data_IF_041335228051
#
_entry.id   IF_041335228051
#
_cell.length_a   1.000
_cell.length_b   1.000
_cell.length_c   1.000
_cell.angle_alpha   90.00
_cell.angle_beta   90.00
_cell.angle_gamma   90.00
#
_symmetry.space_group_name_H-M   'P 1'
#
loop_
_entity.id
_entity.type
_entity.pdbx_description
1 polymer ?
#
# COMPACT_ATOMS: atom_id res chain seq x y z
N UNK A 1 54.76 -2.77 75.46
CA UNK A 1 55.27 -3.96 74.16
C UNK A 1 54.60 -5.02 74.70
N UNK A 2 53.45 -5.03 73.74
CA UNK A 2 52.51 -5.70 73.01
C UNK A 2 50.90 -5.45 72.54
N UNK A 3 50.83 -5.10 71.19
CA UNK A 3 49.98 -5.06 70.95
C UNK A 3 48.40 -5.96 70.93
N UNK A 4 47.78 -5.24 71.16
CA UNK A 4 46.35 -5.68 70.76
C UNK A 4 44.88 -5.42 69.96
N UNK A 5 44.95 -5.62 68.14
CA UNK A 5 44.38 -5.83 67.64
C UNK A 5 43.18 -5.30 67.54
N UNK A 6 42.74 -4.21 66.94
CA UNK A 6 41.61 -3.13 66.52
C UNK A 6 40.93 -4.53 65.43
N UNK A 7 39.87 -4.57 66.14
CA UNK A 7 38.28 -5.32 64.97
C UNK A 7 38.08 -4.24 63.83
N UNK A 8 38.53 -4.62 62.75
CA UNK A 8 38.16 -3.55 61.31
C UNK A 8 37.00 -4.67 60.88
N UNK A 9 35.99 -3.90 60.70
CA UNK A 9 34.60 -4.50 60.17
C UNK A 9 34.52 -3.97 58.77
N UNK A 10 34.59 -4.57 58.02
CA UNK A 10 33.29 -4.84 56.52
C UNK A 10 34.27 -5.25 55.07
N UNK A 11 33.88 -6.51 54.72
CA UNK A 11 34.11 -7.12 53.25
C UNK A 11 32.84 -7.23 52.38
N UNK A 12 31.51 -6.65 53.17
CA UNK A 12 30.44 -7.52 52.70
C UNK A 12 29.62 -6.17 51.29
N UNK A 13 29.89 -5.17 51.39
CA UNK A 13 29.74 -4.16 50.48
C UNK A 13 30.33 -3.85 48.85
N UNK A 14 31.46 -3.64 49.03
CA UNK A 14 32.79 -3.99 48.04
C UNK A 14 31.72 -5.50 47.02
N UNK A 15 31.92 -6.23 47.99
CA UNK A 15 31.97 -7.64 46.83
C UNK A 15 30.44 -7.77 46.25
N UNK A 16 29.55 -7.13 46.94
CA UNK A 16 28.11 -6.82 46.28
C UNK A 16 27.93 -6.17 45.06
N UNK A 17 28.52 -4.97 45.02
CA UNK A 17 29.31 -4.03 43.79
C UNK A 17 29.53 -4.53 42.83
N UNK A 18 30.86 -5.45 43.54
CA UNK A 18 31.65 -5.93 41.50
C UNK A 18 30.93 -7.04 41.57
N UNK A 19 30.14 -7.97 41.99
CA UNK A 19 29.30 -9.40 41.48
C UNK A 19 27.87 -8.86 40.82
N UNK A 20 27.46 -7.67 41.30
CA UNK A 20 26.54 -6.79 40.27
C UNK A 20 27.06 -6.75 39.10
N UNK A 21 27.91 -6.21 38.86
CA UNK A 21 28.27 -5.34 37.42
C UNK A 21 28.95 -6.28 36.37
N UNK A 22 29.15 -8.03 37.16
CA UNK A 22 29.97 -8.99 36.54
C UNK A 22 27.89 -9.78 35.91
N UNK A 23 27.36 -9.76 36.68
CA UNK A 23 26.14 -10.22 36.48
C UNK A 23 25.01 -9.43 35.13
N UNK A 24 25.59 -7.90 35.25
CA UNK A 24 25.42 -6.89 34.42
C UNK A 24 26.15 -7.51 32.99
N UNK A 25 27.21 -7.77 33.00
CA UNK A 25 27.86 -7.93 32.11
C UNK A 25 27.39 -9.22 31.47
N UNK A 26 27.50 -10.28 32.10
CA UNK A 26 27.52 -11.58 31.67
C UNK A 26 25.86 -11.45 31.30
N UNK A 27 24.72 -10.82 31.70
CA UNK A 27 23.30 -10.27 30.90
C UNK A 27 23.48 -9.95 29.56
N UNK A 28 24.52 -8.85 29.58
CA UNK A 28 24.58 -8.07 28.25
C UNK A 28 25.08 -9.33 27.22
N UNK A 29 26.15 -10.09 27.14
CA UNK A 29 26.82 -10.55 26.64
C UNK A 29 25.38 -11.95 26.35
N UNK A 30 25.19 -12.64 27.20
CA UNK A 30 24.08 -13.54 26.93
C UNK A 30 22.94 -12.84 26.14
N UNK A 31 22.86 -11.58 26.22
CA UNK A 31 21.37 -10.86 25.87
C UNK A 31 22.01 -10.70 23.68
N UNK A 32 23.28 -10.77 24.03
CA UNK A 32 24.00 -9.87 22.35
C UNK A 32 24.10 -11.12 21.89
N UNK A 33 24.62 -12.37 22.11
CA UNK A 33 24.11 -13.45 21.87
C UNK A 33 23.25 -14.04 20.97
N UNK A 34 21.77 -13.86 22.20
CA UNK A 34 20.63 -14.59 21.65
C UNK A 34 20.35 -13.45 21.00
N UNK A 35 20.55 -12.47 20.25
CA UNK A 35 20.37 -11.59 19.42
C UNK A 35 20.38 -11.75 18.05
N UNK A 36 21.65 -11.99 17.98
CA UNK A 36 22.68 -12.02 16.93
C UNK A 36 22.61 -14.07 16.32
N UNK A 37 22.09 -14.89 17.56
CA UNK A 37 21.49 -16.23 17.19
C UNK A 37 20.30 -16.67 16.28
N UNK A 38 19.54 -15.18 15.97
CA UNK A 38 18.28 -15.44 15.63
C UNK A 38 18.65 -15.31 14.10
N UNK A 39 18.53 -16.26 13.56
CA UNK A 39 18.26 -16.19 11.46
C UNK A 39 17.22 -15.52 11.34
N UNK A 40 17.01 -14.40 10.63
CA UNK A 40 16.47 -13.56 9.87
C UNK A 40 15.97 -14.16 9.23
N UNK A 41 14.63 -14.57 9.37
CA UNK A 41 13.71 -15.35 8.06
C UNK A 41 13.23 -14.16 6.80
N UNK A 42 14.27 -14.46 5.36
CA UNK A 42 13.95 -13.94 4.28
C UNK A 42 12.80 -14.27 3.83
N UNK A 43 11.56 -13.86 3.32
CA UNK A 43 10.57 -13.81 2.30
C UNK A 43 10.68 -13.41 1.04
N UNK A 44 10.77 -14.36 0.23
CA UNK A 44 11.04 -14.10 -1.20
C UNK A 44 9.18 -13.51 -1.73
N UNK A 45 9.19 -12.43 -2.33
CA UNK A 45 7.83 -12.02 -2.99
C UNK A 45 8.10 -11.99 -4.66
N UNK A 46 8.21 -13.31 -5.40
CA UNK A 46 8.27 -12.64 -6.71
C UNK A 46 6.90 -12.41 -7.16
N UNK A 47 7.47 -11.04 -8.77
CA UNK A 47 6.26 -10.62 -9.27
C UNK A 47 5.34 -10.47 -8.68
N UNK A 48 5.53 -9.64 -7.86
CA UNK A 48 4.97 -8.56 -7.18
C UNK A 48 4.23 -7.53 -8.19
N UNK A 49 2.74 -7.03 -8.44
CA UNK A 49 2.51 -6.25 -9.60
C UNK A 49 2.64 -5.51 -8.83
N UNK A 50 2.80 -4.24 -9.99
CA UNK A 50 3.83 -2.61 -9.76
C UNK A 50 4.86 -2.91 -9.14
N UNK A 51 5.79 -4.40 -9.08
CA UNK A 51 7.14 -3.89 -8.45
C UNK A 51 7.01 -3.60 -6.44
N UNK A 52 8.30 -3.13 -6.05
CA UNK A 52 8.66 -2.94 -5.36
C UNK A 52 8.26 -1.70 -4.81
N UNK A 53 7.75 -0.91 -5.29
CA UNK A 53 7.13 0.31 -5.02
C UNK A 53 5.46 0.22 -4.68
N UNK A 54 4.53 -0.63 -5.21
CA UNK A 54 3.59 -0.85 -4.76
C UNK A 54 3.03 -1.85 -4.03
N UNK A 55 3.95 -2.71 -3.48
CA UNK A 55 4.81 -3.52 -2.31
C UNK A 55 4.78 -2.82 -1.07
N UNK A 56 5.39 -1.65 -1.57
CA UNK A 56 5.65 -0.78 -0.35
C UNK A 56 4.77 -0.02 0.34
N UNK A 57 3.76 0.55 -0.30
CA UNK A 57 2.45 1.19 -0.15
C UNK A 57 1.62 0.25 0.44
N UNK A 58 1.78 -1.02 0.00
CA UNK A 58 0.91 -1.73 0.68
C UNK A 58 1.12 -2.55 1.91
N UNK A 59 2.52 -2.23 2.38
CA UNK A 59 3.19 -2.90 3.28
C UNK A 59 3.13 -1.77 4.56
N UNK A 60 3.00 -0.07 4.13
CA UNK A 60 2.73 1.20 4.80
C UNK A 60 0.98 1.10 5.36
N UNK A 61 0.42 0.27 4.31
CA UNK A 61 -1.44 0.12 4.33
C UNK A 61 -1.17 -0.90 6.31
N UNK A 62 -0.20 -1.83 6.02
CA UNK A 62 -0.12 -3.20 6.93
C UNK A 62 0.32 -2.62 8.10
N UNK A 63 0.95 -1.51 8.43
CA UNK A 63 1.41 -1.24 9.56
C UNK A 63 0.67 -0.14 9.98
N UNK A 64 -0.22 0.82 9.30
CA UNK A 64 -1.28 1.98 9.68
C UNK A 64 -0.48 3.03 8.87
N UNK A 65 0.60 3.46 8.20
CA UNK A 65 1.33 4.60 7.91
C UNK A 65 0.29 5.04 6.80
N UNK A 66 -0.40 5.89 6.91
CA UNK A 66 -1.37 6.61 5.88
C UNK A 66 -0.15 7.32 4.56
N UNK A 67 -1.14 7.19 3.57
CA UNK A 67 -0.58 7.13 2.17
C UNK A 67 -2.26 7.41 1.21
N UNK A 68 -1.30 8.09 -0.01
CA UNK A 68 -2.72 8.71 -0.33
C UNK A 68 -3.00 8.05 -2.16
N UNK A 69 -4.26 7.20 -2.43
CA UNK A 69 -4.76 6.89 -3.19
C UNK A 69 -4.72 7.84 -4.40
N UNK A 70 -4.37 7.26 -5.69
CA UNK A 70 -4.48 8.06 -6.66
C UNK A 70 -4.83 7.73 -8.36
N UNK A 71 -5.00 8.44 -8.78
CA UNK A 71 -5.08 7.70 -10.67
C UNK A 71 -3.97 6.74 -11.25
N UNK A 72 -2.90 7.60 -10.47
CA UNK A 72 -1.44 7.10 -10.97
C UNK A 72 -1.13 5.26 -10.23
N UNK A 73 -1.65 5.22 -9.11
CA UNK A 73 -1.19 4.20 -8.27
C UNK A 73 -2.50 3.28 -8.47
N UNK A 74 -3.71 3.35 -8.26
CA UNK A 74 -4.83 2.62 -7.76
C UNK A 74 -4.42 1.65 -8.65
N UNK A 75 -3.92 1.44 -10.18
CA UNK A 75 -3.97 0.24 -10.15
C UNK A 75 -3.18 -0.76 -10.17
N UNK A 76 -2.32 0.12 -9.74
CA UNK A 76 -1.27 -1.24 -9.54
C UNK A 76 -1.58 -1.75 -7.79
N UNK A 77 -2.11 -0.41 -6.94
CA UNK A 77 -2.60 -0.82 -5.82
C UNK A 77 -3.81 -2.22 -5.92
N UNK A 78 -4.45 -2.05 -6.67
CA UNK A 78 -5.76 -2.86 -6.81
C UNK A 78 -5.10 -4.37 -7.10
N UNK A 79 -4.24 -4.58 -8.03
CA UNK A 79 -3.21 -5.90 -8.08
C UNK A 79 -2.28 -6.46 -7.50
N UNK A 80 -1.84 -5.57 -6.71
CA UNK A 80 -1.17 -6.05 -5.98
C UNK A 80 -1.64 -6.53 -4.45
N UNK A 81 -2.88 -6.03 -4.13
CA UNK A 81 -3.76 -5.81 -2.79
C UNK A 81 -4.72 -7.41 -3.18
N UNK A 82 -5.13 -7.80 -4.39
CA UNK A 82 -5.46 -9.16 -4.56
C UNK A 82 -4.38 -10.18 -4.42
N UNK A 83 -2.90 -10.07 -5.08
CA UNK A 83 -1.84 -10.83 -5.13
C UNK A 83 -1.63 -11.26 -3.55
N UNK A 84 -1.52 -10.44 -3.14
CA UNK A 84 -1.60 -10.32 -1.38
C UNK A 84 -2.44 -10.78 -0.89
N UNK A 85 -3.85 -10.64 -1.09
CA UNK A 85 -5.13 -11.37 -0.29
C UNK A 85 -5.70 -10.75 0.37
N UNK A 86 -5.06 -9.08 0.73
CA UNK A 86 -5.59 -8.30 1.38
C UNK A 86 -6.96 -7.82 1.32
N UNK A 87 -7.88 -8.75 2.05
CA UNK A 87 -9.07 -9.17 2.27
C UNK A 87 -10.14 -8.52 3.40
N UNK A 88 -11.14 -8.61 3.17
CA UNK A 88 -12.14 -8.17 4.62
C UNK A 88 -11.97 -9.55 5.11
N UNK A 89 -11.34 -10.50 4.70
CA UNK A 89 -11.47 -11.82 5.51
C UNK A 89 -10.49 -12.00 6.53
N UNK A 90 -9.86 -11.53 6.43
CA UNK A 90 -8.02 -11.21 7.49
C UNK A 90 -8.67 -9.23 8.45
N UNK A 91 -9.39 -8.49 7.41
CA UNK A 91 -9.08 -7.00 8.58
C UNK A 91 -10.21 -6.67 8.08
N UNK A 92 -10.97 -5.42 8.95
CA UNK A 92 -12.09 -4.62 8.34
C UNK A 92 -11.16 -3.50 7.65
N UNK A 93 -11.50 -3.03 6.70
CA UNK A 93 -11.06 -1.54 5.49
C UNK A 93 -10.01 -2.55 5.11
N UNK A 94 -10.00 -3.03 4.83
CA UNK A 94 -9.05 -3.90 3.91
C UNK A 94 -8.05 -3.23 2.48
N UNK A 95 -6.88 -3.40 2.15
CA UNK A 95 -6.55 -2.76 0.72
C UNK A 95 -7.63 -2.89 -0.49
N UNK A 96 -8.04 -3.69 -0.61
CA UNK A 96 -8.95 -4.12 -1.85
C UNK A 96 -9.85 -3.48 -1.68
N UNK A 97 -10.35 -3.43 -0.54
CA UNK A 97 -12.11 -2.61 -0.05
C UNK A 97 -11.54 -0.93 -0.32
N UNK A 98 -10.55 -0.71 -0.23
CA UNK A 98 -10.20 0.68 -0.03
C UNK A 98 -9.88 0.87 -1.65
N UNK A 99 -9.27 0.20 -2.28
CA UNK A 99 -9.35 0.73 -3.56
C UNK A 99 -9.62 0.39 -4.48
N UNK A 100 -11.22 -0.78 -3.92
CA UNK A 100 -12.26 -0.41 -5.02
C UNK A 100 -13.37 0.94 -4.76
N UNK A 101 -13.29 1.16 -3.21
CA UNK A 101 -14.50 2.46 -2.90
C UNK A 101 -13.49 3.31 -3.96
N UNK A 102 -12.15 3.85 -3.64
CA UNK A 102 -12.01 4.67 -4.63
C UNK A 102 -12.03 4.72 -6.33
N UNK A 103 -12.08 3.78 -7.13
CA UNK A 103 -11.94 3.26 -8.06
C UNK A 103 -13.71 3.74 -8.45
N UNK A 104 -14.79 2.71 -7.48
CA UNK A 104 -16.02 3.17 -8.00
C UNK A 104 -16.24 4.85 -8.50
N UNK A 105 -15.94 5.89 -6.98
CA UNK A 105 -16.30 6.56 -6.24
C UNK A 105 -16.15 7.96 -6.91
N UNK A 106 -14.51 7.39 -7.51
CA UNK A 106 -13.43 8.60 -7.37
C UNK A 106 -13.16 8.32 -9.38
N UNK A 107 -12.23 7.19 -9.80
CA UNK A 107 -11.43 7.37 -10.83
C UNK A 107 -12.64 6.66 -11.76
N UNK A 108 -13.67 6.28 -11.58
CA UNK A 108 -14.52 5.68 -12.72
C UNK A 108 -15.79 7.10 -13.03
N UNK A 109 -15.49 7.89 -12.00
CA UNK A 109 -17.00 8.91 -12.00
C UNK A 109 -16.29 9.85 -13.77
N UNK A 110 -14.89 9.71 -13.52
CA UNK A 110 -14.50 10.76 -14.84
C UNK A 110 -13.99 10.48 -15.70
N UNK A 111 -14.28 10.68 -17.15
CA UNK A 111 -13.66 10.39 -18.29
C UNK A 111 -12.33 9.75 -18.50
N UNK A 112 -11.37 11.04 -17.98
CA UNK A 112 -10.19 11.30 -17.75
C UNK A 112 -9.52 10.44 -16.86
N UNK A 113 -10.30 9.89 -15.82
CA UNK A 113 -9.90 9.15 -14.85
C UNK A 113 -9.72 7.46 -15.02
N UNK A 114 -11.17 7.44 -16.07
CA UNK A 114 -11.62 6.01 -16.31
C UNK A 114 -10.29 5.58 -17.64
N UNK A 115 -10.06 6.13 -18.29
CA UNK A 115 -9.00 6.42 -19.63
C UNK A 115 -7.62 6.21 -18.84
N UNK A 116 -7.48 6.63 -17.56
CA UNK A 116 -5.97 6.65 -17.22
C UNK A 116 -5.79 5.31 -16.11
N UNK A 117 -6.61 5.11 -15.59
CA UNK A 117 -7.08 3.61 -14.99
C UNK A 117 -6.68 3.11 -16.40
N UNK A 118 -7.31 2.73 -17.08
CA UNK A 118 -7.30 1.94 -18.23
C UNK A 118 -5.87 1.90 -18.64
N UNK A 119 -5.29 2.61 -19.08
CA UNK A 119 -4.28 2.71 -19.83
C UNK A 119 -2.97 2.45 -18.61
N UNK A 120 -3.27 2.76 -17.42
CA UNK A 120 -2.16 1.83 -16.77
C UNK A 120 -2.34 0.38 -16.34
N UNK A 121 -3.83 0.11 -17.14
CA UNK A 121 -3.94 -1.42 -17.12
C UNK A 121 -2.94 -2.27 -17.80
N UNK A 122 -2.17 -1.91 -18.87
CA UNK A 122 -2.05 -2.86 -19.93
C UNK A 122 -0.59 -3.35 -19.04
N UNK A 123 0.19 -2.47 -18.28
CA UNK A 123 1.25 -2.91 -17.79
C UNK A 123 1.13 -3.82 -16.65
N UNK A 124 0.03 -4.42 -16.26
CA UNK A 124 -0.22 -5.46 -15.47
C UNK A 124 -1.12 -6.40 -15.79
N UNK A 125 -1.07 -7.08 -16.77
CA UNK A 125 -1.50 -8.49 -17.11
C UNK A 125 -0.19 -9.21 -16.77
N UNK A 126 -0.77 -10.33 -16.49
CA UNK A 126 -2.38 -10.78 -16.48
C UNK A 126 -3.34 -10.58 -15.30
N UNK A 127 -2.66 -10.03 -14.12
CA UNK A 127 -3.54 -10.01 -12.58
C UNK A 127 -5.08 -9.43 -12.84
N UNK A 128 -4.32 -7.78 -13.56
CA UNK A 128 -5.34 -6.77 -13.82
C UNK A 128 -7.09 -7.25 -14.20
N UNK A 129 -6.73 -8.73 -14.79
CA UNK A 129 -7.79 -9.38 -15.64
C UNK A 129 -9.06 -10.08 -14.51
N UNK A 130 -7.86 -10.43 -13.24
CA UNK A 130 -8.19 -11.37 -12.23
C UNK A 130 -9.61 -9.93 -11.33
N UNK A 131 -9.13 -8.93 -11.29
CA UNK A 131 -9.37 -7.55 -10.96
C UNK A 131 -10.69 -7.22 -11.50
N UNK A 132 -10.65 -7.79 -12.60
CA UNK A 132 -11.49 -6.95 -14.09
C UNK A 132 -12.07 -5.41 -13.93
N UNK A 133 -10.71 -4.76 -13.92
CA UNK A 133 -10.64 -3.75 -13.90
C UNK A 133 -11.09 -3.28 -15.18
N UNK A 134 -10.55 -3.74 -16.30
CA UNK A 134 -10.80 -3.52 -17.54
C UNK A 134 -12.04 -3.43 -18.73
N UNK A 135 -12.73 -4.37 -17.90
CA UNK A 135 -14.10 -4.57 -18.58
C UNK A 135 -14.48 -3.30 -17.91
N UNK A 136 -14.57 -2.66 -16.05
CA UNK A 136 -15.06 -1.87 -15.56
C UNK A 136 -15.00 -0.48 -15.95
N UNK A 137 -13.55 0.22 -16.46
CA UNK A 137 -13.13 1.14 -17.35
C UNK A 137 -13.83 1.10 -18.59
N UNK A 138 -14.19 0.01 -19.88
CA UNK A 138 -14.64 0.28 -20.60
C UNK A 138 -16.07 0.57 -20.70
N UNK A 139 -16.80 0.04 -19.82
CA UNK A 139 -17.99 0.13 -19.04
C UNK A 139 -18.50 1.74 -18.52
N UNK A 140 -17.44 2.19 -17.78
CA UNK A 140 -17.27 3.18 -17.26
C UNK A 140 -17.36 4.64 -18.43
N UNK A 141 -16.39 4.31 -19.28
CA UNK A 141 -16.05 5.15 -20.49
C UNK A 141 -17.25 5.24 -21.01
N UNK A 142 -17.78 4.00 -21.90
CA UNK A 142 -19.13 4.17 -22.81
C UNK A 142 -20.07 4.52 -21.71
N UNK A 143 -20.07 4.30 -20.54
CA UNK A 143 -21.61 5.43 -20.10
C UNK A 143 -21.27 6.77 -20.21
N UNK A 144 -20.19 6.94 -19.30
CA UNK A 144 -19.91 8.70 -19.24
C UNK A 144 -20.06 9.45 -20.67
N UNK A 145 -19.07 8.55 -21.62
CA UNK A 145 -19.33 9.63 -23.26
C UNK A 145 -20.98 9.56 -23.99
N UNK A 146 -21.35 8.30 -23.11
CA UNK A 146 -23.19 8.63 -24.18
C UNK A 146 -23.90 9.74 -22.78
N UNK A 147 -23.64 9.62 -21.23
CA UNK A 147 -24.39 10.96 -20.20
C UNK A 147 -24.57 11.83 -21.31
N UNK A 148 -22.88 12.44 -21.34
CA UNK A 148 -22.56 13.63 -21.95
C UNK A 148 -23.27 14.31 -23.13
N UNK A 149 -23.07 13.54 -23.70
CA UNK A 149 -23.82 13.56 -25.36
C UNK A 149 -25.32 13.55 -24.81
N UNK A 150 -26.25 13.19 -24.18
CA UNK A 150 -27.47 13.03 -23.51
C UNK A 150 -28.29 14.52 -22.68
N UNK A 151 -26.92 15.33 -22.59
CA UNK A 151 -27.09 16.37 -21.51
C UNK A 151 -27.68 17.82 -22.32
N UNK A 152 -26.86 17.79 -23.75
CA UNK A 152 -27.01 18.68 -24.53
C UNK A 152 -28.28 18.39 -25.38
N UNK A 153 -28.74 17.25 -25.28
CA UNK A 153 -30.03 16.78 -26.43
C UNK A 153 -31.45 17.42 -25.49
N UNK A 154 -31.40 17.60 -25.00
CA UNK A 154 -32.45 18.17 -23.64
C UNK A 154 -32.84 19.71 -23.92
N UNK A 155 -31.63 20.19 -24.20
CA UNK A 155 -31.36 21.99 -24.55
C UNK A 155 -31.36 22.25 -25.59
N UNK A 156 -31.21 21.21 -26.68
CA UNK A 156 -31.11 21.82 -28.50
C UNK A 156 -32.06 21.30 -29.41
N UNK A 157 -33.64 21.68 -28.73
CA UNK A 157 -34.06 21.67 -29.96
C UNK A 157 -34.09 22.28 -31.16
N UNK A 158 -33.17 23.25 -31.14
CA UNK A 158 -32.57 24.77 -32.25
C UNK A 158 -30.91 24.85 -32.18
N UNK A 159 -30.20 24.16 -33.04
CA UNK A 159 -29.04 24.29 -33.45
C UNK A 159 -28.16 23.07 -33.76
N UNK A 160 -27.67 22.50 -35.02
CA UNK A 160 -27.19 22.24 -36.01
C UNK A 160 -25.66 22.06 -35.61
N UNK A 161 -25.29 21.83 -34.68
CA UNK A 161 -23.65 21.52 -34.76
C UNK A 161 -23.01 19.91 -34.70
N UNK A 162 -23.64 18.84 -35.07
CA UNK A 162 -22.77 17.74 -35.06
C UNK A 162 -21.53 17.29 -35.07
N UNK A 163 -20.88 18.28 -35.20
CA UNK A 163 -19.00 18.53 -35.61
C UNK A 163 -18.16 18.58 -33.69
N UNK A 164 -19.19 19.02 -32.72
CA UNK A 164 -18.39 18.99 -31.83
C UNK A 164 -18.80 18.04 -30.74
N UNK A 165 -19.31 17.26 -30.79
CA UNK A 165 -20.21 16.22 -29.56
C UNK A 165 -19.01 14.83 -29.73
N UNK A 166 -18.69 14.64 -31.33
CA UNK A 166 -17.79 13.52 -31.59
C UNK A 166 -16.17 13.74 -30.99
N UNK A 167 -15.81 14.90 -31.46
CA UNK A 167 -14.07 15.04 -31.21
C UNK A 167 -13.61 15.11 -29.69
N UNK A 168 -14.88 15.64 -29.07
CA UNK A 168 -14.03 15.63 -27.19
C UNK A 168 -13.36 14.14 -26.71
N UNK A 169 -13.86 13.44 -26.73
CA UNK A 169 -13.46 11.81 -26.32
C UNK A 169 -12.42 11.54 -27.12
N UNK A 170 -12.66 11.78 -28.44
CA UNK A 170 -12.06 10.93 -29.14
C UNK A 170 -10.86 11.43 -29.40
N UNK A 171 -9.82 12.90 -28.64
CA UNK A 171 -8.62 12.90 -28.31
C UNK A 171 -7.85 12.51 -27.30
N UNK A 172 -8.84 12.12 -26.21
CA UNK A 172 -8.18 11.52 -25.11
C UNK A 172 -7.98 9.80 -25.32
N UNK A 173 -8.72 9.62 -26.00
CA UNK A 173 -9.57 7.86 -26.38
C UNK A 173 -8.20 7.96 -27.59
N UNK A 174 -7.29 8.47 -28.40
CA UNK A 174 -6.41 8.34 -29.55
C UNK A 174 -4.92 8.12 -28.49
N UNK A 175 -4.77 8.64 -27.38
CA UNK A 175 -3.51 7.94 -26.52
C UNK A 175 -3.70 7.01 -26.16
N UNK A 176 -4.48 6.27 -25.99
CA UNK A 176 -4.80 4.25 -26.12
C UNK A 176 -4.13 3.96 -27.28
#
# INVERSE_FOLDING_TARGET
MVDLDQEDTTPTTLNMSAKKKELMSTAMKRTSEWIFSQEIPIIVIPDAPGGAESFELAAKFCYGINFEINTENITAQCCVAEYLEMTEDYAIGSLVKRTEAFLSEVALQSLVGAISVLHASENLLPIIEKVKLVGRCIDAIAYLACKESGNDIAMSSKISNSKTVVDWWAEDLAVL
#
